data_IF_008185115781
#
_entry.id   IF_008185115781
#
_cell.length_a   1.000
_cell.length_b   1.000
_cell.length_c   1.000
_cell.angle_alpha   90.00
_cell.angle_beta   90.00
_cell.angle_gamma   90.00
#
_symmetry.space_group_name_H-M   'P 1'
#
loop_
_entity.id
_entity.type
_entity.pdbx_description
1 polymer ?
#
# COMPACT_ATOMS: atom_id res chain seq x y z
N UNK A 1 2.21 -2.94 -22.53
CA UNK A 1 0.70 -3.76 -21.69
C UNK A 1 0.81 -5.19 -22.64
N UNK A 2 0.67 -6.04 -21.27
CA UNK A 2 0.49 -7.47 -22.45
C UNK A 2 -0.63 -7.44 -23.55
N UNK A 3 -0.71 -8.23 -24.87
CA UNK A 3 -1.73 -8.43 -25.70
C UNK A 3 -2.55 -8.66 -25.00
N UNK A 4 -3.10 -9.82 -24.01
CA UNK A 4 -4.22 -10.09 -23.22
C UNK A 4 -5.08 -8.64 -22.59
N UNK A 5 -4.49 -8.12 -21.85
CA UNK A 5 -5.02 -7.08 -21.19
C UNK A 5 -5.25 -6.04 -22.09
N UNK A 6 -4.53 -5.30 -23.19
CA UNK A 6 -5.13 -4.69 -23.64
C UNK A 6 -6.20 -4.95 -25.00
N UNK A 7 -6.70 -6.23 -25.37
CA UNK A 7 -7.78 -6.73 -25.99
C UNK A 7 -8.77 -6.73 -24.66
N UNK A 8 -8.95 -7.07 -23.22
CA UNK A 8 -9.71 -7.18 -22.46
C UNK A 8 -10.23 -5.57 -22.23
N UNK A 9 -9.63 -5.15 -22.11
CA UNK A 9 -9.87 -2.89 -22.11
C UNK A 9 -10.60 -2.84 -23.48
N UNK A 10 -10.22 -3.26 -24.51
CA UNK A 10 -10.65 -2.82 -25.53
C UNK A 10 -12.25 -3.83 -25.25
N UNK A 11 -12.34 -4.93 -25.10
CA UNK A 11 -13.55 -5.22 -24.98
C UNK A 11 -14.18 -4.70 -24.32
N UNK A 12 -14.31 -4.17 -23.27
CA UNK A 12 -14.70 -3.47 -22.30
C UNK A 12 -15.28 -2.29 -22.78
N UNK A 13 -14.35 -1.80 -23.46
CA UNK A 13 -14.85 -0.01 -23.73
C UNK A 13 -15.72 -0.39 -25.42
N UNK A 14 -15.30 -1.25 -26.12
CA UNK A 14 -16.90 -1.87 -27.22
C UNK A 14 -17.79 -1.86 -27.07
N UNK A 15 -18.41 -2.61 -25.85
CA UNK A 15 -19.22 -3.58 -25.05
C UNK A 15 -19.82 -1.81 -24.75
N UNK A 16 -19.36 -1.44 -24.09
CA UNK A 16 -20.21 0.26 -23.34
C UNK A 16 -20.64 1.13 -24.60
N UNK A 17 -19.18 0.79 -25.70
CA UNK A 17 -20.17 2.35 -26.75
C UNK A 17 -21.57 1.58 -27.73
N UNK A 18 -21.35 0.17 -27.88
CA UNK A 18 -22.13 -0.55 -28.33
C UNK A 18 -23.61 -0.73 -27.51
N UNK A 19 -23.43 -0.75 -26.11
CA UNK A 19 -24.50 -0.18 -25.35
C UNK A 19 -25.24 1.00 -25.15
N UNK A 20 -24.58 2.28 -25.45
CA UNK A 20 -25.10 3.38 -25.38
C UNK A 20 -25.34 3.99 -26.55
N UNK A 21 -24.93 2.76 -28.12
CA UNK A 21 -26.07 3.06 -29.27
C UNK A 21 -26.70 2.21 -29.33
N UNK A 22 -27.41 1.92 -28.39
CA UNK A 22 -28.93 0.62 -28.48
C UNK A 22 -28.53 -0.59 -28.77
N UNK A 23 -27.34 -1.00 -29.24
CA UNK A 23 -27.35 -2.52 -29.44
C UNK A 23 -26.82 -3.05 -28.43
N UNK A 24 -27.47 -4.32 -28.11
CA UNK A 24 -26.96 -5.28 -26.97
C UNK A 24 -26.33 -6.16 -27.68
N UNK A 25 -25.29 -6.61 -27.48
CA UNK A 25 -24.95 -7.82 -27.96
C UNK A 25 -25.41 -8.94 -27.06
N UNK A 26 -25.67 -10.10 -27.35
CA UNK A 26 -26.16 -11.24 -26.24
C UNK A 26 -24.58 -11.59 -25.99
N UNK A 27 -24.62 -12.22 -24.73
CA UNK A 27 -23.56 -12.39 -24.17
C UNK A 27 -22.82 -13.72 -24.19
N UNK A 28 -23.04 -14.31 -25.20
CA UNK A 28 -22.81 -15.69 -26.00
C UNK A 28 -22.64 -15.82 -27.32
N UNK A 29 -22.37 -14.90 -28.26
CA UNK A 29 -22.21 -14.41 -29.54
C UNK A 29 -20.74 -13.86 -29.81
N UNK A 30 -20.47 -14.35 -31.03
CA UNK A 30 -19.45 -13.17 -31.53
C UNK A 30 -19.75 -11.74 -31.73
N UNK A 31 -19.18 -10.64 -31.59
CA UNK A 31 -19.63 -9.34 -31.58
C UNK A 31 -20.20 -9.54 -33.00
N UNK A 32 -21.37 -8.48 -33.33
CA UNK A 32 -21.49 -7.90 -34.04
C UNK A 32 -20.79 -7.35 -35.49
N UNK A 33 -20.89 -7.33 -36.96
CA UNK A 33 -19.91 -6.32 -37.35
C UNK A 33 -19.83 -5.01 -37.23
N UNK A 34 -20.98 -4.39 -36.03
CA UNK A 34 -21.09 -3.16 -35.98
C UNK A 34 -20.19 -3.14 -34.88
N UNK A 35 -20.12 -3.78 -34.06
CA UNK A 35 -18.96 -3.61 -32.83
C UNK A 35 -17.52 -3.70 -33.21
N UNK A 36 -17.02 -4.73 -34.58
CA UNK A 36 -16.01 -4.93 -35.14
C UNK A 36 -15.11 -3.42 -35.16
N UNK A 37 -16.32 -2.41 -35.94
CA UNK A 37 -15.35 -0.84 -35.88
C UNK A 37 -15.48 -0.37 -34.46
N UNK A 38 -16.19 -0.52 -33.67
CA UNK A 38 -16.03 0.15 -32.17
C UNK A 38 -14.85 -0.64 -31.73
N UNK A 39 -14.55 -1.53 -32.29
CA UNK A 39 -13.11 -2.21 -31.62
C UNK A 39 -11.76 -1.87 -31.66
N UNK A 40 -11.85 -1.34 -32.97
CA UNK A 40 -10.76 -0.93 -33.25
C UNK A 40 -10.68 0.45 -32.66
N UNK A 41 -11.82 1.18 -32.93
CA UNK A 41 -11.95 2.68 -31.86
C UNK A 41 -11.24 2.39 -30.26
N UNK A 42 -11.65 1.10 -29.60
CA UNK A 42 -11.65 0.96 -28.55
C UNK A 42 -10.28 0.65 -28.04
N UNK A 43 -9.45 -0.16 -28.93
CA UNK A 43 -8.32 -0.40 -29.24
C UNK A 43 -7.04 0.62 -28.90
N UNK A 44 -7.43 1.88 -29.31
CA UNK A 44 -6.61 2.82 -29.51
C UNK A 44 -7.36 4.05 -27.99
N UNK A 45 -8.44 3.83 -27.69
CA UNK A 45 -8.81 3.88 -26.84
C UNK A 45 -8.14 3.64 -25.15
N UNK A 46 -8.11 2.32 -25.47
CA UNK A 46 -7.49 1.44 -24.60
C UNK A 46 -5.78 1.59 -24.54
N UNK A 47 -5.13 2.02 -25.92
CA UNK A 47 -3.69 2.78 -25.40
C UNK A 47 -3.47 3.84 -25.04
N UNK A 48 -4.75 4.59 -24.75
CA UNK A 48 -4.70 6.19 -24.38
C UNK A 48 -4.61 6.33 -23.49
N UNK A 49 -5.85 5.03 -22.45
CA UNK A 49 -6.62 5.19 -21.41
C UNK A 49 -5.79 4.24 -20.51
N UNK A 50 -4.88 3.38 -20.53
CA UNK A 50 -3.67 2.46 -19.83
C UNK A 50 -2.22 3.22 -20.56
N UNK A 51 -2.04 3.65 -19.86
CA UNK A 51 -0.47 3.88 -20.00
C UNK A 51 0.56 2.55 -20.22
N UNK A 52 1.15 2.53 -21.12
CA UNK A 52 2.09 2.06 -21.89
C UNK A 52 3.53 1.66 -21.07
N UNK A 53 3.40 2.21 -19.83
CA UNK A 53 4.24 1.58 -18.87
C UNK A 53 5.18 0.39 -18.66
N UNK A 54 6.62 0.67 -19.20
CA UNK A 54 7.04 -0.53 -18.92
C UNK A 54 7.61 -0.92 -17.60
N UNK A 55 7.89 -2.04 -17.12
CA UNK A 55 7.49 -2.61 -15.95
C UNK A 55 9.07 -1.96 -14.62
N UNK A 56 9.91 -1.13 -15.56
CA UNK A 56 10.57 -0.25 -14.77
C UNK A 56 10.32 0.95 -14.70
N UNK A 57 9.33 1.68 -15.44
CA UNK A 57 8.51 2.77 -15.24
C UNK A 57 7.55 2.71 -13.93
N UNK A 58 6.88 1.32 -13.92
CA UNK A 58 6.21 1.37 -13.12
C UNK A 58 6.53 1.07 -11.42
N UNK A 59 8.00 0.63 -11.24
CA UNK A 59 8.37 0.48 -10.63
C UNK A 59 8.61 1.74 -10.13
N UNK A 60 9.48 2.57 -10.93
CA UNK A 60 10.07 4.23 -10.76
C UNK A 60 8.56 4.71 -10.30
N UNK A 61 7.71 4.91 -10.63
CA UNK A 61 5.94 5.15 -10.17
C UNK A 61 5.80 4.71 -8.69
N UNK A 62 5.77 3.60 -8.48
CA UNK A 62 5.56 3.20 -7.18
C UNK A 62 6.75 3.75 -6.12
N UNK A 63 7.97 3.44 -6.81
CA UNK A 63 8.95 4.39 -5.62
C UNK A 63 8.87 5.40 -5.03
N UNK A 64 8.65 6.69 -6.49
CA UNK A 64 8.08 8.01 -5.96
C UNK A 64 7.25 7.98 -5.46
N UNK A 65 6.00 7.04 -5.42
CA UNK A 65 4.80 7.49 -4.19
C UNK A 65 5.04 7.33 -2.90
N UNK A 66 6.02 6.09 -2.69
CA UNK A 66 6.09 5.80 -1.62
C UNK A 66 7.23 7.16 -0.90
N UNK A 67 8.22 7.45 -1.54
CA UNK A 67 8.89 8.71 -1.38
C UNK A 67 8.29 9.85 -1.03
N UNK A 68 6.77 10.50 -1.85
CA UNK A 68 5.89 10.82 -1.45
C UNK A 68 5.18 10.89 0.17
N UNK A 69 5.12 9.48 0.45
CA UNK A 69 4.54 9.27 1.12
C UNK A 69 5.48 9.70 2.23
N UNK A 70 6.79 8.86 2.34
CA UNK A 70 7.19 9.25 3.59
C UNK A 70 7.33 10.81 3.99
N UNK A 71 7.29 11.57 2.27
CA UNK A 71 7.70 13.41 2.79
C UNK A 71 6.18 13.75 3.56
N UNK A 72 4.93 13.20 3.48
CA UNK A 72 3.53 13.04 3.80
C UNK A 72 3.63 12.55 5.50
N UNK A 73 4.08 11.59 5.58
CA UNK A 73 4.44 11.08 6.73
C UNK A 73 5.37 11.98 7.75
N UNK A 74 6.54 12.31 7.44
CA UNK A 74 7.18 13.26 8.32
C UNK A 74 6.60 14.71 8.36
N UNK A 75 6.06 15.03 7.98
CA UNK A 75 5.44 16.20 7.57
C UNK A 75 4.19 16.37 8.57
N UNK A 76 3.66 15.25 8.80
CA UNK A 76 2.05 15.00 9.57
C UNK A 76 3.06 14.68 11.32
N UNK A 77 3.84 13.95 11.06
CA UNK A 77 4.63 13.25 12.41
C UNK A 77 5.69 13.46 12.79
N UNK A 78 6.46 14.60 12.09
CA UNK A 78 7.47 14.28 12.49
C UNK A 78 8.79 13.36 12.09
N UNK A 79 10.45 13.55 11.92
CA UNK A 79 11.26 12.42 11.50
C UNK A 79 11.05 11.12 12.22
N UNK A 80 10.63 11.13 13.90
CA UNK A 80 10.34 9.74 14.65
C UNK A 80 11.65 8.82 14.49
N UNK A 81 12.62 8.69 14.98
CA UNK A 81 13.95 8.31 14.59
C UNK A 81 14.45 7.90 16.14
N UNK A 82 13.91 8.56 17.08
CA UNK A 82 13.98 8.08 18.14
C UNK A 82 12.76 6.90 18.67
N UNK A 83 12.10 6.51 17.98
CA UNK A 83 10.78 5.15 18.09
C UNK A 83 11.55 3.80 18.53
N UNK A 84 11.17 3.45 19.50
CA UNK A 84 11.63 2.15 19.86
C UNK A 84 11.29 0.74 18.55
N UNK A 85 12.12 -0.16 18.47
CA UNK A 85 11.57 -0.80 17.22
C UNK A 85 10.62 -2.17 17.04
N UNK A 86 10.30 -2.74 18.62
CA UNK A 86 9.59 -2.91 19.00
C UNK A 86 9.56 -4.30 18.38
N UNK A 87 10.98 -5.17 17.87
CA UNK A 87 10.79 -6.22 17.78
C UNK A 87 11.95 -6.98 18.68
N UNK A 88 11.77 -8.54 18.36
CA UNK A 88 12.70 -8.97 19.25
C UNK A 88 11.89 -10.57 19.39
N UNK A 89 12.66 -11.61 19.86
CA UNK A 89 11.92 -13.00 20.53
C UNK A 89 11.16 -12.93 21.63
N UNK A 90 10.80 -11.84 22.58
CA UNK A 90 9.70 -11.52 23.11
C UNK A 90 8.43 -10.62 22.62
N UNK A 91 9.24 -10.19 21.48
CA UNK A 91 7.69 -9.76 20.78
C UNK A 91 6.49 -10.47 20.43
N UNK A 92 5.42 -10.15 20.50
CA UNK A 92 4.36 -11.07 20.33
C UNK A 92 3.57 -10.77 18.84
N UNK A 93 4.27 -11.11 17.57
CA UNK A 93 3.75 -10.85 16.18
C UNK A 93 2.34 -10.50 16.47
N UNK A 94 1.52 -11.42 16.79
CA UNK A 94 0.23 -11.00 16.79
C UNK A 94 -0.06 -11.20 18.22
N UNK A 95 -0.86 -10.22 18.50
CA UNK A 95 -0.93 -9.99 19.65
C UNK A 95 -2.02 -10.86 20.32
N UNK A 96 -1.40 -12.08 21.75
CA UNK A 96 -1.48 -12.92 22.07
C UNK A 96 -3.35 -13.10 22.89
N UNK A 97 -3.52 -11.30 23.32
CA UNK A 97 -4.99 -10.89 23.21
C UNK A 97 -5.90 -10.42 22.44
N UNK A 98 -5.49 -10.42 20.94
CA UNK A 98 -6.55 -10.45 20.23
C UNK A 98 -7.47 -11.45 20.41
N UNK A 99 -8.51 -11.53 21.08
CA UNK A 99 -9.50 -12.12 21.50
C UNK A 99 -10.60 -12.06 20.35
N UNK A 100 -9.85 -12.97 19.22
CA UNK A 100 -10.59 -13.49 18.12
C UNK A 100 -11.75 -13.58 18.29
N UNK A 101 -12.82 -12.32 18.48
CA UNK A 101 -14.31 -12.99 18.80
C UNK A 101 -15.04 -14.09 17.79
N UNK A 102 -15.27 -15.18 18.22
CA UNK A 102 -16.35 -15.87 17.24
C UNK A 102 -16.94 -15.17 16.09
N UNK A 103 -15.81 -14.31 14.93
CA UNK A 103 -16.93 -13.78 13.89
C UNK A 103 -16.42 -14.67 12.92
N UNK A 104 -17.88 -14.44 12.10
CA UNK A 104 -17.46 -15.06 11.00
C UNK A 104 -16.48 -14.91 9.98
N UNK A 105 -15.67 -15.57 9.51
CA UNK A 105 -14.44 -15.23 9.05
C UNK A 105 -14.41 -14.36 8.02
N UNK A 106 -15.59 -14.13 7.26
CA UNK A 106 -15.35 -12.74 6.81
C UNK A 106 -15.14 -11.00 7.38
N UNK A 107 -15.10 -10.88 8.37
CA UNK A 107 -14.26 -9.41 9.08
C UNK A 107 -13.04 -9.95 10.29
N UNK A 108 -12.52 -11.21 9.72
CA UNK A 108 -11.53 -11.14 11.08
C UNK A 108 -10.21 -10.17 11.09
N UNK A 109 -10.07 -9.59 8.92
CA UNK A 109 -8.25 -8.72 8.76
C UNK A 109 -9.68 -7.29 9.06
N UNK A 110 -10.41 -6.79 8.79
CA UNK A 110 -11.11 -5.65 9.68
C UNK A 110 -11.19 -5.13 11.14
N UNK A 111 -11.54 -6.36 11.70
CA UNK A 111 -11.29 -6.52 13.18
C UNK A 111 -9.53 -6.50 13.88
N UNK A 112 -8.93 -7.24 13.12
CA UNK A 112 -7.84 -7.37 12.92
C UNK A 112 -6.61 -5.74 13.13
N UNK A 113 -7.31 -5.42 11.92
CA UNK A 113 -6.81 -3.96 11.54
C UNK A 113 -7.49 -2.82 12.65
N UNK A 114 -8.37 -2.93 12.86
CA UNK A 114 -8.94 -1.59 14.17
C UNK A 114 -8.17 -1.94 15.38
N UNK A 115 -7.61 -3.29 15.67
CA UNK A 115 -7.28 -3.67 16.83
C UNK A 115 -5.82 -2.88 16.68
N UNK A 116 -5.38 -2.74 15.72
CA UNK A 116 -3.48 -2.56 15.61
C UNK A 116 -4.06 -1.19 15.53
N UNK A 117 -4.72 -0.30 14.78
CA UNK A 117 -5.08 1.07 14.81
C UNK A 117 -5.31 1.79 15.97
N UNK A 118 -6.08 1.19 16.67
CA UNK A 118 -6.37 1.74 17.95
C UNK A 118 -5.41 1.61 18.99
N UNK A 119 -4.30 0.37 18.96
CA UNK A 119 -3.22 0.39 19.59
C UNK A 119 -2.02 1.40 19.48
N UNK A 120 -2.09 1.65 18.12
CA UNK A 120 -1.00 2.66 17.78
C UNK A 120 -1.59 3.51 17.98
N UNK A 121 -2.90 4.06 18.00
CA UNK A 121 -3.34 5.70 18.59
C UNK A 121 -3.34 5.84 20.02
N UNK A 122 -3.15 4.52 20.72
CA UNK A 122 -3.02 4.61 22.25
C UNK A 122 -1.82 4.72 22.45
N UNK A 123 -0.58 4.11 22.07
CA UNK A 123 0.12 4.45 22.37
C UNK A 123 1.12 6.01 21.51
N UNK A 124 0.53 6.23 20.79
CA UNK A 124 1.29 7.54 19.70
C UNK A 124 1.11 9.06 20.58
N UNK A 125 1.83 9.58 20.95
CA UNK A 125 1.68 10.94 21.21
C UNK A 125 1.24 11.95 20.45
N UNK A 126 1.44 11.95 18.83
CA UNK A 126 0.33 12.40 18.21
C UNK A 126 -0.42 12.16 18.05
N UNK A 127 -1.05 11.83 18.79
CA UNK A 127 -2.72 10.77 18.62
C UNK A 127 -3.06 11.10 20.13
N UNK A 128 -2.65 11.77 20.88
CA UNK A 128 -2.92 11.75 22.48
C UNK A 128 -2.45 10.76 23.33
N UNK A 129 -1.98 9.64 22.90
CA UNK A 129 -1.33 8.76 23.77
C UNK A 129 -0.56 8.44 24.84
N UNK A 130 0.52 7.50 25.27
CA UNK A 130 1.40 7.82 26.04
C UNK A 130 2.64 8.10 25.61
N UNK A 131 2.61 7.91 24.39
CA UNK A 131 3.93 8.30 23.76
C UNK A 131 4.74 6.94 23.78
N UNK A 132 4.63 5.61 23.85
CA UNK A 132 5.14 4.63 23.91
C UNK A 132 5.12 3.69 22.56
N UNK A 133 4.63 4.54 21.57
CA UNK A 133 4.69 3.86 20.29
C UNK A 133 6.26 3.14 19.83
N UNK A 134 5.63 2.01 19.18
CA UNK A 134 6.90 1.53 18.24
C UNK A 134 7.04 1.22 16.97
N UNK A 135 7.99 1.02 16.31
CA UNK A 135 7.78 1.03 14.60
C UNK A 135 7.16 -0.11 13.99
N UNK A 136 7.45 -1.07 14.92
CA UNK A 136 6.72 -2.75 14.90
C UNK A 136 4.94 -2.28 14.88
N UNK A 137 4.51 -1.51 15.98
CA UNK A 137 3.08 -1.16 15.87
C UNK A 137 2.68 -0.67 14.44
N UNK A 138 3.80 0.76 13.97
CA UNK A 138 3.10 1.35 12.90
C UNK A 138 2.83 0.39 11.86
N UNK A 139 3.97 -0.54 11.53
CA UNK A 139 4.26 -1.40 10.64
C UNK A 139 2.69 -2.19 10.49
N UNK A 140 2.97 -3.10 11.86
CA UNK A 140 1.55 -4.04 11.49
C UNK A 140 0.28 -3.33 11.25
N UNK A 141 -0.21 -1.64 11.89
CA UNK A 141 -1.13 -1.10 11.53
C UNK A 141 -1.46 -1.30 9.84
N UNK A 142 -0.40 -0.59 9.35
CA UNK A 142 -0.39 -0.68 7.73
C UNK A 142 -0.35 -1.77 7.19
N UNK A 143 -0.02 -2.88 7.65
CA UNK A 143 -0.18 -4.47 6.83
C UNK A 143 -1.33 -4.73 6.97
N UNK A 144 -1.84 -4.97 8.35
CA UNK A 144 -2.77 -5.11 8.53
C UNK A 144 -5.00 -4.05 7.40
N UNK A 145 -4.35 -3.23 7.96
CA UNK A 145 -4.98 -2.17 7.39
C UNK A 145 -4.83 -2.43 5.27
N UNK A 146 -4.27 -2.65 4.81
CA UNK A 146 -3.29 -3.32 3.58
C UNK A 146 -4.37 -4.51 3.21
N UNK A 147 -4.11 -5.80 4.07
CA UNK A 147 -5.14 -6.69 4.16
C UNK A 147 -6.29 -6.92 4.81
N UNK A 148 -7.15 -5.85 5.13
CA UNK A 148 -8.78 -5.97 5.18
C UNK A 148 -8.94 -4.81 3.98
N UNK A 149 -8.73 -4.10 2.98
CA UNK A 149 -9.23 -3.46 2.01
C UNK A 149 -9.12 -4.78 0.62
N UNK A 150 -10.56 -4.63 -0.21
CA UNK A 150 -10.72 -5.34 -1.24
C UNK A 150 -10.90 -4.15 -2.53
N UNK A 151 -10.85 -2.78 -2.12
CA UNK A 151 -10.91 -2.08 -3.51
C UNK A 151 -9.60 -1.87 -4.01
N UNK A 152 -8.99 -2.50 -5.00
CA UNK A 152 -7.99 -2.15 -5.51
C UNK A 152 -6.93 -1.27 -5.94
N UNK A 153 -7.55 0.03 -5.59
CA UNK A 153 -6.93 1.71 -5.60
C UNK A 153 -6.66 1.70 -4.42
N UNK A 154 -7.49 1.40 -3.70
CA UNK A 154 -6.89 1.81 -2.26
C UNK A 154 -6.09 0.76 -1.24
N UNK A 155 -6.10 -0.59 -1.49
CA UNK A 155 -5.13 -1.57 -1.52
C UNK A 155 -3.79 -0.99 -2.38
N UNK A 156 -3.67 -0.58 -3.26
CA UNK A 156 -2.37 0.20 -3.34
C UNK A 156 -2.10 1.34 -3.00
N UNK A 157 -2.79 2.21 -2.14
CA UNK A 157 -2.37 3.39 -1.71
C UNK A 157 -2.17 2.74 -0.02
N UNK A 158 -2.81 1.83 0.19
CA UNK A 158 -2.11 0.81 1.76
C UNK A 158 -0.70 0.45 1.78
N UNK A 159 -0.84 -0.11 0.61
CA UNK A 159 0.90 -0.56 0.12
C UNK A 159 1.56 0.01 -0.07
N UNK A 160 1.24 1.35 -0.81
CA UNK A 160 2.45 2.56 -0.59
C UNK A 160 2.94 3.07 1.01
N UNK A 161 2.01 2.75 1.70
CA UNK A 161 2.11 3.44 3.32
C UNK A 161 3.01 2.02 4.15
N UNK A 162 2.71 0.62 3.63
CA UNK A 162 3.45 0.22 4.00
C UNK A 162 4.89 -0.16 3.80
N UNK A 163 4.89 -0.02 2.73
CA UNK A 163 6.14 0.57 1.99
C UNK A 163 7.07 1.60 2.64
N UNK A 164 6.36 2.40 2.60
CA UNK A 164 7.19 3.84 3.30
C UNK A 164 7.44 3.68 4.73
N UNK A 165 6.15 2.94 5.62
CA UNK A 165 6.63 2.52 7.20
C UNK A 165 8.29 2.05 6.81
N UNK A 166 7.98 1.04 6.08
CA UNK A 166 9.70 -0.34 6.08
C UNK A 166 10.82 0.59 5.95
N UNK A 167 10.71 1.63 4.88
CA UNK A 167 11.94 2.54 4.76
C UNK A 167 12.24 3.57 5.85
N UNK A 168 11.06 4.32 6.18
CA UNK A 168 11.47 5.03 7.68
C UNK A 168 12.00 3.48 8.75
N UNK A 169 11.60 2.98 9.00
CA UNK A 169 12.15 1.89 10.00
C UNK A 169 13.85 1.64 9.76
N UNK A 170 14.18 1.41 8.28
CA UNK A 170 15.09 0.84 7.61
C UNK A 170 16.23 2.48 8.16
N UNK A 171 15.71 3.42 7.68
CA UNK A 171 16.16 4.72 7.48
C UNK A 171 16.99 4.96 9.47
N UNK A 172 15.93 4.80 10.28
CA UNK A 172 16.20 4.69 11.75
C UNK A 172 16.93 3.58 12.31
N UNK A 173 17.30 2.71 11.39
CA UNK A 173 18.08 1.84 11.85
C UNK A 173 19.62 1.63 11.44
N UNK A 174 19.51 2.86 10.45
CA UNK A 174 20.44 2.96 9.92
C UNK A 174 21.56 4.01 10.68
N UNK A 175 20.62 5.41 10.85
CA UNK A 175 20.79 6.28 11.59
C UNK A 175 21.69 5.70 12.74
N UNK A 176 20.75 4.89 13.97
CA UNK A 176 21.28 4.85 14.77
C UNK A 176 22.27 4.10 14.93
N UNK A 177 22.90 3.71 14.00
CA UNK A 177 24.27 2.53 13.65
C UNK A 177 24.93 3.60 13.52
N UNK A 178 24.72 4.49 12.81
CA UNK A 178 25.85 5.60 12.57
C UNK A 178 26.27 6.59 13.53
N UNK A 179 24.97 6.80 14.46
CA UNK A 179 25.36 7.25 15.75
C UNK A 179 26.24 6.55 16.80
N UNK A 180 25.77 5.19 17.30
CA UNK A 180 27.22 4.54 17.57
C UNK A 180 28.31 4.39 17.34
N UNK A 181 29.03 4.33 16.13
CA UNK A 181 29.74 4.16 15.12
C UNK A 181 30.33 5.66 15.72
N UNK A 182 30.09 6.72 15.58
CA UNK A 182 30.54 8.51 15.91
C UNK A 182 30.76 8.33 17.62
N UNK A 183 30.24 7.99 18.42
CA UNK A 183 30.17 7.74 19.65
C UNK A 183 31.26 6.80 20.21
N UNK A 184 31.71 5.47 19.75
CA UNK A 184 33.07 5.21 19.61
C UNK A 184 34.15 5.36 19.07
N UNK A 185 33.85 5.98 18.20
CA UNK A 185 35.10 6.85 17.70
C UNK A 185 35.49 8.13 18.34
N UNK A 186 34.30 8.49 18.70
CA UNK A 186 34.43 9.41 19.49
C UNK A 186 35.49 9.35 20.74
N UNK A 187 35.14 8.07 21.76
CA UNK A 187 36.40 7.89 22.48
C UNK A 187 37.76 6.85 22.41
N UNK A 188 37.83 7.06 21.09
CA UNK A 188 38.90 6.60 20.57
C UNK A 188 39.88 7.67 20.35
N UNK A 189 39.23 8.91 20.37
CA UNK A 189 40.55 9.89 20.26
C UNK A 189 41.35 10.84 21.20
N UNK A 190 42.53 10.56 20.89
CA UNK A 190 43.14 10.52 22.06
C UNK A 190 42.96 12.55 22.88
N UNK A 191 42.36 12.29 24.16
CA UNK A 191 42.28 13.36 24.95
C UNK A 191 43.70 14.78 24.89
#
# INVERSE_FOLDING_TARGET
>A
MSVTARHRIANVIAYRMCQRGGHIPNRDRSLPDACDFHYREALALADLLVPNLTPGERFGQALSDVLNEITRSIAKHGEQEHLPMGTGPDTMPLSAGAGVPYVDEVWLADHIADEFRTATKAHSHNDGGDGTVTWWEILREEVFEAAATDDTVALREELVQVAAVALKMIDALDYAAAEDQAERRAEELPR
#
